data_IF_481418082658
#
_entry.id   IF_481418082658
#
_cell.length_a   1.000
_cell.length_b   1.000
_cell.length_c   1.000
_cell.angle_alpha   90.00
_cell.angle_beta   90.00
_cell.angle_gamma   90.00
#
_symmetry.space_group_name_H-M   'P 1'
#
loop_
_entity.id
_entity.type
_entity.pdbx_description
1 polymer ?
#
# COMPACT_ATOMS: atom_id res chain seq x y z
N UNK A 1 4.89 -3.06 -1.78
CA UNK A 1 4.80 -1.52 -2.19
C UNK A 1 3.94 -0.56 -1.54
N UNK A 2 4.60 0.69 -1.41
CA UNK A 2 3.39 1.97 -1.05
C UNK A 2 3.46 2.99 -2.03
N UNK A 3 2.36 3.17 -2.29
CA UNK A 3 1.87 4.60 -3.06
C UNK A 3 1.02 4.95 -2.66
N UNK A 4 1.03 6.34 -1.82
CA UNK A 4 -0.03 6.76 -1.30
C UNK A 4 -0.73 7.85 -1.64
N UNK A 5 0.34 8.61 -2.60
CA UNK A 5 0.45 10.17 -3.33
C UNK A 5 -0.72 10.10 -4.41
N UNK A 6 -0.73 8.74 -5.33
CA UNK A 6 -1.29 8.32 -6.33
C UNK A 6 -1.48 7.36 -6.93
N UNK A 7 -2.38 6.75 -7.55
CA UNK A 7 -2.35 5.12 -7.85
C UNK A 7 -1.22 4.95 -8.82
N UNK A 8 -0.44 3.97 -9.40
CA UNK A 8 0.17 3.71 -10.01
C UNK A 8 -0.21 3.15 -11.57
N UNK A 9 -1.68 2.67 -11.65
CA UNK A 9 -2.68 2.90 -12.78
C UNK A 9 -3.01 3.72 -13.10
N UNK A 10 -3.16 4.95 -12.31
CA UNK A 10 -3.51 6.13 -12.95
C UNK A 10 -2.98 6.84 -13.69
N UNK A 11 -3.22 7.05 -14.76
CA UNK A 11 -2.94 7.69 -16.50
C UNK A 11 -1.84 8.96 -16.06
N UNK A 12 -0.99 9.13 -16.47
CA UNK A 12 0.35 9.77 -16.72
C UNK A 12 -0.01 10.60 -17.08
N UNK A 13 0.37 11.69 -16.97
CA UNK A 13 -0.11 13.19 -17.63
C UNK A 13 -1.37 13.90 -17.10
N UNK A 14 -1.92 13.39 -16.20
CA UNK A 14 -3.44 13.71 -15.08
C UNK A 14 -3.55 13.95 -14.34
N UNK A 15 -3.70 15.41 -13.69
CA UNK A 15 -3.63 15.35 -11.92
C UNK A 15 -1.86 15.10 -11.89
N UNK A 16 -1.98 14.69 -10.39
CA UNK A 16 -0.77 14.39 -9.89
C UNK A 16 0.15 12.62 -10.71
N UNK A 17 -0.32 12.25 -11.43
CA UNK A 17 0.14 10.79 -12.06
C UNK A 17 0.95 11.31 -12.70
N UNK A 18 2.21 10.73 -12.44
CA UNK A 18 3.63 10.84 -14.18
C UNK A 18 4.37 10.09 -13.74
N UNK A 19 5.96 10.30 -13.88
CA UNK A 19 7.14 9.58 -14.03
C UNK A 19 7.16 8.58 -12.65
N UNK A 20 7.00 9.24 -11.40
CA UNK A 20 6.35 8.14 -10.22
C UNK A 20 5.57 6.80 -10.32
N UNK A 21 4.42 6.93 -11.30
CA UNK A 21 3.55 5.99 -11.11
C UNK A 21 3.65 5.02 -12.04
N UNK A 22 4.47 5.40 -13.45
CA UNK A 22 4.79 4.62 -14.38
C UNK A 22 6.24 4.15 -13.78
N UNK A 23 7.05 4.51 -13.09
CA UNK A 23 8.26 3.75 -12.46
C UNK A 23 7.89 2.90 -11.30
N UNK A 24 6.92 2.97 -10.31
CA UNK A 24 6.56 2.20 -9.31
C UNK A 24 5.67 0.84 -10.16
N UNK A 25 5.39 1.19 -11.23
CA UNK A 25 4.31 -0.56 -11.86
C UNK A 25 5.42 -0.59 -12.78
N UNK A 26 6.56 -0.09 -13.38
CA UNK A 26 7.27 -0.85 -14.01
C UNK A 26 8.48 -1.70 -13.37
N UNK A 27 8.83 -1.02 -12.12
CA UNK A 27 9.69 -1.55 -10.88
C UNK A 27 9.03 -3.03 -10.31
N UNK A 28 7.27 -3.23 -10.41
CA UNK A 28 6.82 -3.97 -9.74
C UNK A 28 7.46 -5.34 -10.84
N UNK A 29 6.89 -5.23 -12.33
CA UNK A 29 6.51 -5.76 -13.26
C UNK A 29 7.74 -6.30 -13.54
N UNK A 30 8.93 -5.66 -13.50
CA UNK A 30 10.17 -6.65 -13.19
C UNK A 30 10.46 -6.92 -12.16
N UNK A 31 10.23 -7.08 -11.33
CA UNK A 31 10.69 -7.61 -9.90
C UNK A 31 9.88 -8.75 -10.14
N UNK A 32 8.56 -9.08 -10.55
CA UNK A 32 7.93 -10.17 -10.80
C UNK A 32 7.82 -11.06 -11.75
N UNK A 33 8.72 -10.35 -12.88
CA UNK A 33 9.43 -11.44 -14.06
C UNK A 33 10.76 -11.85 -13.68
N UNK A 34 11.50 -11.77 -12.25
CA UNK A 34 12.60 -12.17 -11.55
C UNK A 34 11.72 -13.39 -10.37
N UNK A 35 10.88 -13.40 -10.54
CA UNK A 35 10.20 -14.62 -9.01
C UNK A 35 9.92 -13.78 -8.05
N UNK A 36 9.86 -12.41 -7.50
CA UNK A 36 9.33 -11.86 -6.63
C UNK A 36 7.92 -11.24 -6.35
N UNK A 37 7.03 -11.69 -5.86
CA UNK A 37 5.64 -11.09 -6.16
C UNK A 37 5.76 -9.71 -5.24
N UNK A 38 5.01 -8.80 -6.25
CA UNK A 38 4.76 -8.06 -5.31
C UNK A 38 3.36 -7.21 -5.06
N UNK A 39 2.75 -6.96 -4.03
CA UNK A 39 1.26 -6.42 -3.75
C UNK A 39 2.30 -4.30 -3.62
N UNK A 40 1.26 -4.01 -4.68
CA UNK A 40 0.86 -2.28 -4.18
C UNK A 40 0.08 -1.55 -3.49
N UNK A 41 0.27 -1.20 -2.64
CA UNK A 41 -1.02 -0.76 -1.78
C UNK A 41 -0.99 0.83 -2.31
N UNK A 42 -2.18 1.48 -2.43
CA UNK A 42 -2.51 2.96 -3.02
C UNK A 42 -3.81 3.31 -2.13
N UNK A 43 -4.20 4.47 -2.17
CA UNK A 43 -5.08 5.13 -1.82
C UNK A 43 -6.31 4.77 -2.86
N UNK A 44 -7.30 4.46 -2.45
CA UNK A 44 -8.67 4.04 -3.44
C UNK A 44 -9.32 5.61 -3.79
N UNK A 45 -9.80 5.98 -4.47
CA UNK A 45 -9.98 7.41 -5.55
C UNK A 45 -11.28 7.40 -5.63
N UNK A 46 -12.08 6.75 -5.90
CA UNK A 46 -13.66 6.17 -5.79
C UNK A 46 -14.30 4.83 -5.68
N UNK A 47 -15.17 5.38 -5.35
CA UNK A 47 -15.80 3.62 -4.51
C UNK A 47 -16.36 2.93 -5.63
N UNK A 48 -16.08 2.69 -6.79
CA UNK A 48 -15.97 2.07 -7.56
C UNK A 48 -14.88 1.16 -8.27
N UNK A 49 -13.51 1.91 -7.76
CA UNK A 49 -12.11 1.32 -7.52
C UNK A 49 -12.95 -0.74 -7.16
N UNK A 50 -11.91 -1.03 -7.74
CA UNK A 50 -12.02 -2.67 -7.12
C UNK A 50 -11.24 -3.17 -6.48
N UNK A 51 -11.43 -3.00 -4.93
CA UNK A 51 -10.48 -3.58 -4.03
C UNK A 51 -8.98 -3.91 -4.02
N UNK A 52 -9.09 -4.79 -5.45
CA UNK A 52 -7.49 -5.37 -5.56
C UNK A 52 -7.67 -5.31 -7.34
N UNK A 53 -6.70 -5.00 -7.82
CA UNK A 53 -6.51 -5.59 -9.27
C UNK A 53 -4.88 -6.44 -9.35
N UNK A 54 -5.47 -7.45 -10.21
CA UNK A 54 -4.40 -8.33 -10.93
C UNK A 54 -3.77 -7.73 -12.00
N UNK A 55 -2.85 -7.09 -12.55
CA UNK A 55 -1.78 -6.39 -12.88
C UNK A 55 -0.94 -7.26 -13.85
N UNK A 56 -0.58 -8.62 -13.19
CA UNK A 56 0.61 -9.25 -13.91
C UNK A 56 0.70 -10.19 -13.37
N UNK A 57 1.12 -11.79 -13.64
CA UNK A 57 1.20 -12.57 -12.93
C UNK A 57 2.40 -12.31 -11.81
N UNK A 58 2.08 -12.04 -10.12
CA UNK A 58 2.99 -11.71 -9.46
C UNK A 58 2.61 -10.19 -8.97
N UNK A 59 2.19 -9.54 -9.88
CA UNK A 59 1.96 -7.83 -9.60
C UNK A 59 0.20 -7.61 -9.36
N UNK A 60 0.10 -7.34 -7.78
CA UNK A 60 -1.17 -7.30 -7.24
C UNK A 60 -1.28 -5.51 -6.99
N UNK A 61 -2.34 -5.02 -7.65
CA UNK A 61 -2.50 -3.67 -6.84
C UNK A 61 -3.91 -3.40 -6.21
N UNK A 62 -3.46 -3.06 -4.43
CA UNK A 62 -5.24 -3.12 -3.81
C UNK A 62 -5.33 -1.33 -3.62
N UNK A 63 -6.64 -1.08 -3.55
CA UNK A 63 -6.49 0.25 -3.36
C UNK A 63 -7.47 0.28 -2.13
N UNK A 64 -6.56 1.08 -1.27
CA UNK A 64 -7.12 0.96 0.43
C UNK A 64 -7.90 2.55 0.58
N UNK A 65 -9.12 1.78 1.17
CA UNK A 65 -10.11 3.27 1.30
C UNK A 65 -9.54 4.04 2.85
N UNK A 66 -9.27 5.19 2.31
CA UNK A 66 -8.84 6.16 3.45
C UNK A 66 -9.37 7.41 3.03
N UNK A 67 -9.64 8.10 3.98
CA UNK A 67 -10.61 9.31 3.50
C UNK A 67 -11.38 9.52 2.72
N UNK A 68 -12.05 10.74 2.38
CA UNK A 68 -13.03 10.76 0.98
C UNK A 68 -12.48 10.44 0.03
N UNK A 69 -13.28 10.02 -1.29
CA UNK A 69 -13.09 8.79 -2.49
C UNK A 69 -12.02 10.79 -3.27
N UNK A 70 -12.76 11.62 -3.35
CA UNK A 70 -12.31 12.72 -4.10
C UNK A 70 -12.33 14.05 -3.22
N UNK A 71 -12.06 15.37 -3.83
CA UNK A 71 -11.88 16.11 -3.49
C UNK A 71 -10.42 16.57 -2.12
N UNK A 72 -9.58 15.64 -2.13
CA UNK A 72 -8.22 15.74 -1.68
C UNK A 72 -7.28 16.23 -2.38
N UNK A 73 -6.61 17.06 -2.43
CA UNK A 73 -5.26 17.49 -3.08
C UNK A 73 -4.25 16.73 -2.42
N UNK A 74 -3.01 16.85 -2.96
CA UNK A 74 -1.75 16.39 -2.35
C UNK A 74 -1.38 16.98 -1.03
N UNK A 75 -1.72 17.95 -0.50
CA UNK A 75 -1.32 18.41 1.03
C UNK A 75 -2.34 18.03 1.93
N UNK A 76 -3.78 17.69 1.45
CA UNK A 76 -4.71 16.70 2.10
C UNK A 76 -4.19 15.58 2.29
N UNK A 77 -3.81 14.75 1.68
CA UNK A 77 -3.11 13.45 1.38
C UNK A 77 -2.87 13.34 3.33
N UNK A 78 -1.55 13.79 3.94
CA UNK A 78 -1.18 13.45 5.01
C UNK A 78 -2.26 13.12 6.03
N UNK A 79 -3.68 13.71 5.89
CA UNK A 79 -4.65 13.35 7.17
C UNK A 79 -5.34 12.07 7.06
N UNK A 80 -4.69 11.71 5.83
CA UNK A 80 -5.49 10.09 5.72
C UNK A 80 -4.16 8.94 5.60
N UNK A 81 -3.15 9.66 6.51
CA UNK A 81 -1.99 8.10 6.40
C UNK A 81 -2.46 7.15 7.57
N UNK A 82 -3.29 7.97 9.03
CA UNK A 82 -3.43 6.69 9.11
C UNK A 82 -4.71 5.92 9.33
N UNK A 83 -5.43 6.53 8.49
CA UNK A 83 -6.77 5.45 8.04
C UNK A 83 -5.85 4.58 6.61
N UNK A 84 -5.18 4.94 5.87
CA UNK A 84 -4.50 4.24 4.99
C UNK A 84 -3.14 2.78 6.17
N UNK A 85 -2.71 3.53 6.83
CA UNK A 85 -1.81 2.42 7.13
C UNK A 85 -2.50 1.16 8.11
N UNK A 86 -3.70 1.88 9.23
CA UNK A 86 -4.57 0.75 9.21
C UNK A 86 -4.83 0.10 8.16
N UNK A 87 -5.28 0.43 7.08
CA UNK A 87 -5.68 -0.68 6.08
C UNK A 87 -5.10 -1.70 5.03
N UNK A 88 -3.83 -1.11 5.24
CA UNK A 88 -2.20 -1.84 4.57
C UNK A 88 -2.06 -3.23 6.54
N UNK A 89 -2.48 -2.67 7.17
CA UNK A 89 -1.64 -3.40 8.34
C UNK A 89 -3.05 -4.79 8.76
N UNK A 90 -4.35 -3.96 8.31
CA UNK A 90 -5.18 -5.38 7.97
C UNK A 90 -4.87 -6.09 6.96
N UNK A 91 -4.83 -5.58 5.63
CA UNK A 91 -4.03 -6.85 4.59
C UNK A 91 -3.01 -7.71 5.05
N UNK A 92 -1.94 -6.60 6.17
CA UNK A 92 -0.99 -7.45 6.21
C UNK A 92 -1.73 -9.17 7.64
N UNK A 93 -2.40 -8.61 8.55
CA UNK A 93 -3.09 -8.93 9.62
C UNK A 93 -3.70 -10.43 8.96
N UNK A 94 -4.26 -10.58 7.43
CA UNK A 94 -4.92 -11.33 6.69
C UNK A 94 -3.96 -12.41 6.70
N UNK A 95 -3.10 -12.07 6.83
CA UNK A 95 -1.74 -13.47 6.56
C UNK A 95 -0.70 -13.64 7.20
N UNK A 96 -0.20 -14.94 7.17
CA UNK A 96 0.45 -15.48 8.32
C UNK A 96 1.78 -14.13 8.92
N UNK A 97 2.42 -14.13 9.57
CA UNK A 97 3.62 -13.63 10.64
C UNK A 97 4.35 -14.03 8.98
N UNK A 98 4.99 -12.66 8.68
CA UNK A 98 5.90 -12.37 7.12
C UNK A 98 5.78 -13.05 6.32
N UNK A 99 4.32 -12.80 5.67
CA UNK A 99 3.99 -12.90 4.53
C UNK A 99 4.62 -11.66 3.66
N UNK A 100 4.96 -10.45 3.61
CA UNK A 100 5.89 -9.26 3.08
C UNK A 100 7.54 -8.87 4.20
N UNK A 101 7.75 -9.85 3.31
CA UNK A 101 9.73 -9.63 3.58
C UNK A 101 10.03 -8.29 3.43
N UNK A 102 9.58 -7.25 2.66
CA UNK A 102 10.12 -6.07 2.17
C UNK A 102 8.95 -5.18 1.63
N UNK A 103 8.83 -3.90 2.96
CA UNK A 103 8.26 -2.95 2.39
C UNK A 103 8.86 -1.84 1.57
N UNK A 104 8.73 -1.81 0.46
CA UNK A 104 9.55 -0.67 -0.26
C UNK A 104 8.34 0.71 -0.65
N UNK A 105 9.05 1.69 0.04
CA UNK A 105 7.94 3.02 -0.41
C UNK A 105 8.14 3.97 -0.95
N UNK A 106 7.06 4.57 -2.03
CA UNK A 106 7.55 5.43 -2.87
C UNK A 106 7.16 7.14 -2.88
N UNK A 107 7.89 7.99 -2.44
CA UNK A 107 7.47 9.24 -1.85
C UNK A 107 7.01 9.35 -0.39
N UNK A 108 7.38 10.55 0.15
CA UNK A 108 7.59 11.15 1.47
C UNK A 108 6.36 10.65 2.86
N UNK A 109 5.40 10.68 1.87
CA UNK A 109 3.78 10.34 2.69
C UNK A 109 3.52 8.84 3.14
N UNK A 110 4.22 7.64 1.63
CA UNK A 110 4.28 6.73 1.91
C UNK A 110 5.36 6.24 3.01
N UNK A 111 6.85 6.69 2.77
CA UNK A 111 7.85 7.06 3.57
C UNK A 111 6.85 6.47 5.16
N UNK A 112 6.19 7.27 5.24
CA UNK A 112 5.72 7.56 7.14
C UNK A 112 4.94 6.47 7.29
N UNK A 113 3.86 5.86 6.56
CA UNK A 113 3.06 4.58 6.35
C UNK A 113 4.37 3.09 6.32
N UNK A 114 5.03 3.39 5.63
CA UNK A 114 6.37 1.99 5.49
C UNK A 114 7.22 2.14 6.83
N UNK A 115 7.11 3.17 7.64
CA UNK A 115 7.91 3.50 9.26
C UNK A 115 6.77 2.65 10.33
N UNK A 116 5.72 2.77 10.06
CA UNK A 116 5.19 2.24 10.65
C UNK A 116 4.28 0.50 10.38
N UNK A 117 4.18 0.45 9.01
CA UNK A 117 4.40 -0.72 8.87
C UNK A 117 5.45 -1.97 9.11
N UNK A 118 6.54 -1.26 9.48
CA UNK A 118 7.88 -1.85 9.66
C UNK A 118 7.93 -1.84 11.56
N UNK A 119 7.71 -1.02 12.24
CA UNK A 119 7.20 -0.92 13.41
C UNK A 119 6.35 -2.06 14.32
N UNK A 120 5.08 -1.76 13.19
CA UNK A 120 4.16 -2.84 13.68
C UNK A 120 4.47 -4.28 13.31
N UNK A 121 5.01 -4.94 12.43
CA UNK A 121 4.79 -5.89 11.97
C UNK A 121 6.56 -6.31 13.16
N UNK A 122 7.48 -5.25 13.29
CA UNK A 122 8.00 -6.04 14.68
C UNK A 122 7.41 -6.23 16.02
N UNK A 123 6.39 -5.43 16.28
CA UNK A 123 5.47 -5.46 17.26
C UNK A 123 5.24 -6.66 17.64
N UNK A 124 4.44 -7.15 16.73
CA UNK A 124 3.22 -8.11 16.89
C UNK A 124 4.15 -9.93 17.11
N UNK A 125 5.63 -9.71 16.84
CA UNK A 125 6.64 -10.53 17.21
C UNK A 125 7.09 -10.62 18.99
N UNK A 126 6.88 -9.15 19.48
CA UNK A 126 7.01 -8.88 20.56
C UNK A 126 5.72 -9.35 21.70
N UNK A 127 5.15 -9.52 21.49
CA UNK A 127 4.00 -9.29 22.61
C UNK A 127 3.48 -10.77 22.82
N UNK A 128 3.71 -11.19 24.26
CA UNK A 128 3.14 -12.67 24.56
C UNK A 128 1.97 -12.68 23.85
N UNK A 129 1.20 -13.63 23.12
CA UNK A 129 0.22 -13.95 22.85
C UNK A 129 -0.71 -14.84 24.45
N UNK A 130 -0.77 -14.10 25.68
CA UNK A 130 -1.72 -14.83 26.60
C UNK A 130 -2.81 -15.20 25.82
N UNK A 131 -3.31 -16.10 25.62
CA UNK A 131 -4.66 -16.77 25.48
C UNK A 131 -5.22 -16.71 26.41
N UNK A 132 -5.79 -16.20 26.60
CA UNK A 132 -7.22 -15.93 28.04
C UNK A 132 -7.98 -17.07 27.75
N UNK A 133 -7.92 -18.25 28.64
CA UNK A 133 -9.27 -19.47 28.05
C UNK A 133 -10.42 -18.39 29.01
N UNK A 134 -11.54 -18.58 28.09
CA UNK A 134 -12.79 -18.64 27.75
C UNK A 134 -13.60 -18.58 29.53
#
# INVERSE_FOLDING_TARGET
MLSVHTSPLAQPGIGDAGGMNVYVLQTALHLARRGVEVEIFTRATASTDPPTVQVAPGVLVRNVVAGPFEGLDKYDLPTQLCAFAAGVLRAEAAHEPGYYDIVHSHYWLSGQVGWLAGTAGRCRWYTPRTRWPR
#
